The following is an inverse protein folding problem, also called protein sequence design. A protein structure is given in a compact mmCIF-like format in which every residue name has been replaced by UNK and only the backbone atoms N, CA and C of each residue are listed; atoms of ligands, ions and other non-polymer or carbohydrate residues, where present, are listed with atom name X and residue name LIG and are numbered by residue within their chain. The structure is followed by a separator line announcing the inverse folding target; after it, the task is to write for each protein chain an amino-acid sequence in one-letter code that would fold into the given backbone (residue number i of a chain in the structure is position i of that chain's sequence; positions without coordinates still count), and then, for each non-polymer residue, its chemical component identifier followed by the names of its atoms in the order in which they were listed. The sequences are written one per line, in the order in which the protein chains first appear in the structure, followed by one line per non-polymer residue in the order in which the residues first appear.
data_IF_118477404126
#
_entry.id   IF_118477404126
#
_cell.length_a   1.000
_cell.length_b   1.000
_cell.length_c   1.000
_cell.angle_alpha   90.00
_cell.angle_beta   90.00
_cell.angle_gamma   90.00
#
_symmetry.space_group_name_H-M   'P 1'
#
loop_
_entity.id
_entity.type
_entity.pdbx_description
1 polymer ?
#
# COMPACT_ATOMS: atom_id res chain seq x y z
N UNK A 1 1.00 13.73 10.16
CA UNK A 1 2.66 12.63 11.20
C UNK A 1 2.82 12.47 9.69
N UNK A 2 4.88 12.43 10.64
CA UNK A 2 5.56 12.18 9.64
C UNK A 2 5.48 10.81 9.48
N UNK A 3 5.02 9.58 8.28
CA UNK A 3 4.80 8.18 9.07
C UNK A 3 6.08 7.63 8.65
N UNK A 4 6.47 7.40 9.61
CA UNK A 4 8.32 6.74 9.93
C UNK A 4 8.12 5.56 8.60
N UNK A 5 9.53 5.20 7.97
CA UNK A 5 9.61 4.94 7.17
C UNK A 5 9.21 3.25 7.27
N UNK A 6 9.80 2.71 8.46
CA UNK A 6 9.47 1.65 9.14
C UNK A 6 8.16 1.13 9.65
N UNK A 7 7.13 2.46 9.61
CA UNK A 7 5.58 2.35 9.94
C UNK A 7 5.43 1.93 8.56
N UNK A 8 5.31 2.58 7.53
CA UNK A 8 4.95 1.93 6.25
C UNK A 8 5.56 0.71 5.50
N UNK A 9 6.76 -0.07 6.19
CA UNK A 9 7.04 -1.13 5.54
C UNK A 9 6.31 -2.12 6.74
N UNK A 10 6.01 -1.58 7.81
CA UNK A 10 5.07 -2.86 8.18
C UNK A 10 3.72 -2.77 7.97
N UNK A 11 2.99 -1.89 7.81
CA UNK A 11 1.74 -1.31 7.14
C UNK A 11 1.66 -2.38 5.73
N UNK A 12 2.56 -1.74 4.57
CA UNK A 12 2.58 -2.62 3.61
C UNK A 12 3.12 -4.66 3.53
N UNK A 13 3.70 -4.91 4.70
CA UNK A 13 4.35 -5.93 5.07
C UNK A 13 3.11 -6.52 5.17
N UNK A 14 2.02 -6.16 6.36
CA UNK A 14 0.67 -6.61 6.47
C UNK A 14 -0.40 -6.66 5.75
N UNK A 15 -0.19 -5.68 4.65
CA UNK A 15 -1.36 -5.26 3.68
C UNK A 15 -0.91 -6.71 2.55
N UNK A 16 0.46 -7.11 2.76
CA UNK A 16 0.92 -7.86 1.60
C UNK A 16 0.48 -9.45 2.30
N UNK A 17 0.29 -9.77 3.36
CA UNK A 17 -0.54 -10.35 3.90
C UNK A 17 -1.84 -10.78 3.78
N UNK A 18 -2.67 -9.39 4.06
CA UNK A 18 -4.04 -9.79 4.24
C UNK A 18 -4.44 -10.14 2.77
N UNK A 19 -3.67 -9.19 1.82
CA UNK A 19 -4.51 -9.03 0.43
C UNK A 19 -3.62 -10.44 -0.25
N UNK A 20 -3.40 -11.48 0.06
CA UNK A 20 -2.65 -12.37 -0.20
C UNK A 20 -1.70 -11.97 -1.72
N UNK A 21 -1.10 -11.00 -1.40
CA UNK A 21 -0.21 -11.02 -2.13
C UNK A 21 0.68 -11.70 -3.17
N UNK A 22 0.89 -11.61 -4.20
CA UNK A 22 1.99 -12.96 -4.76
C UNK A 22 2.64 -12.32 -5.91
N UNK A 23 4.38 -12.64 -5.49
CA UNK A 23 5.20 -11.98 -6.16
C UNK A 23 5.61 -11.37 -5.68
N UNK A 24 5.59 -10.39 -4.44
CA UNK A 24 5.70 -8.77 -4.12
C UNK A 24 4.78 -8.18 -4.69
N UNK A 25 3.71 -8.25 -5.47
CA UNK A 25 2.34 -7.74 -6.05
C UNK A 25 1.12 -7.76 -5.26
N UNK A 26 0.72 -6.45 -5.07
CA UNK A 26 -0.75 -6.20 -4.30
C UNK A 26 -1.78 -6.08 -4.94
N UNK A 27 -3.00 -6.64 -5.06
CA UNK A 27 -3.70 -5.93 -5.99
C UNK A 27 -4.41 -4.36 -4.80
N UNK A 28 -4.17 -3.20 -6.05
CA UNK A 28 -4.54 -1.89 -5.55
C UNK A 28 -5.77 -1.59 -4.81
N UNK A 29 -6.67 -2.46 -5.41
CA UNK A 29 -8.23 -2.75 -4.86
C UNK A 29 -8.26 -2.90 -3.74
N UNK A 30 -7.54 -4.29 -3.08
CA UNK A 30 -7.48 -4.46 -1.78
C UNK A 30 -6.52 -3.56 -1.17
N UNK A 31 -5.86 -2.85 -1.49
CA UNK A 31 -5.06 -1.87 -0.30
C UNK A 31 -5.85 -0.64 -0.25
N UNK A 32 -6.62 -0.25 -1.22
CA UNK A 32 -7.62 0.86 -0.86
C UNK A 32 -9.10 0.37 0.04
N UNK A 33 -9.42 -0.56 -0.47
CA UNK A 33 -10.27 -1.07 0.69
C UNK A 33 -10.09 -1.45 2.20
N UNK A 34 -8.46 -1.87 2.33
CA UNK A 34 -8.26 -2.11 3.76
C UNK A 34 -7.72 -0.96 4.28
N UNK A 35 -7.13 0.03 3.46
CA UNK A 35 -6.87 1.27 4.40
C UNK A 35 -8.07 2.25 4.68
N UNK A 36 -9.32 2.40 3.57
CA UNK A 36 -10.14 2.87 3.85
C UNK A 36 -11.60 2.68 4.66
N UNK A 37 -11.27 1.18 4.91
CA UNK A 37 -12.05 0.35 5.30
C UNK A 37 -12.00 1.09 7.45
N UNK A 38 -12.99 1.14 8.06
CA UNK A 38 -12.82 1.68 9.21
C UNK A 38 -12.27 0.15 10.52
N UNK A 39 -12.62 -0.91 9.84
CA UNK A 39 -12.21 -1.74 10.42
C UNK A 39 -10.36 -2.39 10.41
N UNK A 40 -10.22 -1.43 9.67
CA UNK A 40 -8.44 -2.01 9.41
C UNK A 40 -8.22 -0.21 9.86
N UNK A 41 -7.58 0.43 8.70
CA UNK A 41 -6.59 1.81 9.19
C UNK A 41 -7.92 2.74 9.51
N UNK A 42 -8.88 3.18 8.48
CA UNK A 42 -10.13 3.99 8.68
C UNK A 42 -9.60 5.70 8.17
N UNK A 43 -8.33 5.07 7.37
CA UNK A 43 -8.02 7.00 6.88
C UNK A 43 -8.77 7.84 5.88
N UNK A 44 -8.69 8.77 6.03
CA UNK A 44 -9.52 9.39 4.84
C UNK A 44 -8.83 9.06 3.32
N UNK A 45 -9.63 9.29 2.42
CA UNK A 45 -9.15 9.26 0.67
C UNK A 45 -7.75 10.06 0.42
N UNK A 46 -7.80 11.42 1.41
CA UNK A 46 -6.65 11.97 1.30
C UNK A 46 -5.54 11.81 2.02
N UNK A 47 -5.46 11.27 3.05
CA UNK A 47 -4.16 10.37 3.86
C UNK A 47 -3.79 9.05 2.71
N UNK A 48 -4.81 8.85 2.70
CA UNK A 48 -4.39 7.33 1.31
C UNK A 48 -3.70 7.73 0.56
N UNK A 49 -3.92 9.00 -0.05
CA UNK A 49 -2.94 9.24 -1.35
C UNK A 49 -1.90 9.96 -0.55
N UNK A 50 -1.30 10.25 -0.01
CA UNK A 50 -0.16 10.81 1.49
C UNK A 50 0.61 9.63 0.89
N UNK A 51 -0.33 9.02 1.92
CA UNK A 51 0.27 7.28 1.84
C UNK A 51 1.64 6.63 1.40
N UNK A 52 0.47 6.57 -0.29
CA UNK A 52 0.82 6.40 -1.03
C UNK A 52 2.12 7.14 -1.90
N UNK A 53 1.83 8.28 -1.99
CA UNK A 53 2.82 9.19 -2.56
C UNK A 53 4.28 9.08 -1.31
N UNK A 54 3.59 9.08 -0.35
CA UNK A 54 5.31 9.22 0.54
C UNK A 54 5.99 7.82 0.23
N UNK A 55 5.23 6.64 0.27
CA UNK A 55 5.90 5.09 -0.08
C UNK A 55 6.61 4.92 -1.24
N UNK A 56 5.71 5.77 -2.22
CA UNK A 56 6.42 5.79 -3.47
C UNK A 56 7.86 6.52 -3.78
N UNK A 57 7.54 8.16 -3.21
CA UNK A 57 8.99 9.00 -2.95
C UNK A 57 9.60 7.80 -1.96
N UNK A 58 9.56 7.41 -0.86
CA UNK A 58 10.73 6.48 -0.47
C UNK A 58 11.03 5.01 -0.71
N UNK A 59 10.65 5.06 -2.12
CA UNK A 59 10.95 3.93 -2.61
C UNK A 59 10.51 2.37 -2.18
N UNK A 60 9.47 2.52 -0.99
CA UNK A 60 8.56 1.36 -0.74
C UNK A 60 8.06 0.21 -1.31
N UNK A 61 7.15 1.57 -2.15
CA UNK A 61 6.02 0.40 -3.37
C UNK A 61 6.38 1.22 -4.95
N UNK A 62 5.87 0.42 -5.60
CA UNK A 62 6.01 0.84 -7.23
C UNK A 62 4.52 0.82 -7.87
N UNK A 63 3.56 1.47 -8.21
CA UNK A 63 2.48 1.25 -8.56
C UNK A 63 2.67 0.72 -10.44
N UNK A 64 2.23 -0.51 -10.56
CA UNK A 64 1.83 -0.90 -11.88
C UNK A 64 0.66 -1.68 -12.17
N UNK A 65 0.68 -0.92 -13.41
CA UNK A 65 -0.67 -1.35 -14.20
C UNK A 65 -0.22 -2.58 -15.14
N UNK A 66 -1.54 -3.47 -15.01
CA UNK A 66 -1.32 -5.02 -15.70
C UNK A 66 -2.82 -5.14 -16.50
N UNK A 67 -2.61 -5.09 -17.63
CA UNK A 67 -4.29 -5.31 -18.35
C UNK A 67 -5.76 -4.51 -17.90
N UNK A 68 -5.11 -3.24 -17.13
CA UNK A 68 -6.40 -2.43 -16.78
C UNK A 68 -6.39 -2.52 -15.25
N UNK A 69 -5.68 -3.69 -14.64
CA UNK A 69 -5.86 -3.48 -13.30
C UNK A 69 -4.67 -2.92 -12.60
N UNK A 70 -4.81 -2.03 -11.54
CA UNK A 70 -3.66 -1.27 -10.76
C UNK A 70 -2.97 -2.63 -9.87
N UNK A 71 -1.71 -2.86 -9.56
CA UNK A 71 -1.51 -3.10 -8.74
C UNK A 71 -0.10 -2.50 -7.78
N UNK A 72 0.04 -2.96 -6.91
CA UNK A 72 1.30 -1.80 -5.87
C UNK A 72 2.19 -3.32 -5.88
N UNK A 73 4.04 -3.31 -6.34
CA UNK A 73 4.64 -4.11 -5.87
C UNK A 73 5.07 -3.42 -4.72
N UNK A 74 5.63 -4.45 -3.53
CA UNK A 74 6.88 -3.95 -3.04
C UNK A 74 8.12 -4.35 -3.86
N UNK A 75 8.80 -2.80 -3.03
CA UNK A 75 10.48 -3.05 -2.90
C UNK A 75 11.00 -3.25 -1.69
N UNK A 76 10.98 -4.78 -1.46
CA UNK A 76 11.46 -5.05 -0.69
C UNK A 76 13.39 -5.38 -0.81
N UNK A 77 14.16 -4.09 -0.48
CA UNK A 77 15.49 -4.43 -0.58
C UNK A 77 16.18 -5.31 0.27
#
# INVERSE_FOLDING_TARGET
MPYYLEDLKKLFAHLYKVCRGRSGLISYTCVKNFLLNPLGYGINKEEFKEILLEAIDKGIITEIERKGEKFIKLQYD
#
